data_IF_098333483155
#
_entry.id   IF_098333483155
#
_cell.length_a   1.000
_cell.length_b   1.000
_cell.length_c   1.000
_cell.angle_alpha   90.00
_cell.angle_beta   90.00
_cell.angle_gamma   90.00
#
_symmetry.space_group_name_H-M   'P 1'
#
loop_
_entity.id
_entity.type
_entity.pdbx_description
1 polymer ?
#
# COMPACT_ATOMS: atom_id res chain seq x y z
N UNK A 1 2.70 32.21 9.31
CA UNK A 1 3.84 31.94 8.58
C UNK A 1 2.92 31.25 7.76
N UNK A 2 2.94 31.28 5.95
CA UNK A 2 2.28 30.32 5.33
C UNK A 2 1.88 29.02 5.45
N UNK A 3 1.13 28.54 5.49
CA UNK A 3 1.01 27.24 5.04
C UNK A 3 1.19 26.83 3.67
N UNK A 4 2.43 25.43 3.32
CA UNK A 4 2.11 25.44 2.16
C UNK A 4 1.22 24.38 1.65
N UNK A 5 0.32 24.98 0.93
CA UNK A 5 -1.07 23.50 0.71
C UNK A 5 -0.69 22.98 -0.01
N UNK A 6 1.00 22.59 -0.68
CA UNK A 6 0.92 21.49 -1.17
C UNK A 6 2.32 20.94 -0.81
N UNK A 7 2.25 21.02 0.79
CA UNK A 7 2.63 19.95 1.72
C UNK A 7 2.04 19.38 2.19
N UNK A 8 1.40 18.27 1.96
CA UNK A 8 0.41 17.49 2.28
C UNK A 8 1.02 16.21 3.29
N UNK A 9 0.71 15.95 4.58
CA UNK A 9 1.05 15.44 4.92
C UNK A 9 1.42 13.66 4.43
N UNK A 10 2.43 13.23 4.57
CA UNK A 10 2.40 11.40 3.48
C UNK A 10 1.46 10.75 4.42
N UNK A 11 0.99 10.92 5.88
CA UNK A 11 0.40 9.86 6.35
C UNK A 11 -1.03 10.10 5.47
N UNK A 12 -1.53 11.45 5.44
CA UNK A 12 -2.78 11.45 4.66
C UNK A 12 -2.51 10.80 3.45
N UNK A 13 -2.12 11.32 2.41
CA UNK A 13 -1.92 10.96 1.48
C UNK A 13 -1.44 9.12 1.14
N UNK A 14 -0.79 8.63 2.40
CA UNK A 14 -0.52 6.86 2.31
C UNK A 14 -2.41 6.35 2.70
N UNK A 15 -2.89 7.34 4.12
CA UNK A 15 -4.00 6.70 4.29
C UNK A 15 -5.45 6.94 3.23
N UNK A 16 -5.15 7.80 2.77
CA UNK A 16 -6.25 8.21 1.40
C UNK A 16 -6.15 6.90 0.45
N UNK A 17 -4.90 6.87 -0.17
CA UNK A 17 -4.38 5.84 -1.07
C UNK A 17 -5.11 4.32 -0.06
N UNK A 18 -4.83 3.71 0.82
CA UNK A 18 -5.06 2.61 1.70
C UNK A 18 -6.68 2.29 1.74
N UNK A 19 -7.35 3.49 1.87
CA UNK A 19 -8.97 3.66 2.11
C UNK A 19 -9.96 3.51 0.80
N UNK A 20 -8.81 4.02 -0.39
CA UNK A 20 -9.83 4.02 -1.93
C UNK A 20 -9.23 2.34 -2.47
N UNK A 21 -8.15 1.40 -2.22
CA UNK A 21 -8.11 0.43 -2.33
C UNK A 21 -9.13 -0.49 -1.54
N UNK A 22 -9.44 -0.25 -0.08
CA UNK A 22 -10.73 -0.56 0.66
C UNK A 22 -11.78 -0.77 -0.03
N UNK A 23 -11.68 0.15 -0.77
CA UNK A 23 -13.63 0.57 -1.19
C UNK A 23 -13.14 -0.22 -2.89
N UNK A 24 -11.71 -0.10 -3.58
CA UNK A 24 -12.25 -0.78 -4.64
C UNK A 24 -12.26 0.11 -5.52
N UNK A 25 -11.82 1.56 -5.31
CA UNK A 25 -11.88 2.51 -6.24
C UNK A 25 -10.93 2.69 -6.66
N UNK A 26 -10.27 1.68 -7.69
CA UNK A 26 -8.91 2.16 -8.12
C UNK A 26 -8.25 3.63 -8.86
N UNK A 27 -9.38 3.72 -9.20
CA UNK A 27 -9.27 5.12 -10.22
C UNK A 27 -8.53 6.47 -8.95
N UNK A 28 -9.44 6.47 -7.98
CA UNK A 28 -9.38 7.73 -7.19
C UNK A 28 -7.63 6.80 -6.80
N UNK A 29 -7.37 5.56 -5.96
CA UNK A 29 -6.43 5.15 -5.27
C UNK A 29 -5.03 5.57 -6.60
N UNK A 30 -5.00 5.63 -7.49
CA UNK A 30 -4.17 5.94 -8.62
C UNK A 30 -3.91 7.31 -8.30
N UNK A 31 -5.04 8.49 -8.11
CA UNK A 31 -3.92 9.48 -7.70
C UNK A 31 -3.05 10.18 -7.15
N UNK A 32 -3.12 8.73 -6.01
CA UNK A 32 -1.88 8.88 -4.96
C UNK A 32 -0.73 8.45 -5.24
N UNK A 33 -0.67 7.89 -6.36
CA UNK A 33 0.56 7.37 -6.46
C UNK A 33 1.27 7.57 -7.77
N UNK A 34 2.70 7.57 -8.05
CA UNK A 34 3.49 8.41 -9.10
C UNK A 34 3.34 7.38 -10.17
N UNK A 35 3.78 7.84 -11.40
CA UNK A 35 3.74 7.24 -12.43
C UNK A 35 4.69 5.93 -12.63
N UNK A 36 5.98 6.41 -12.16
CA UNK A 36 7.02 5.36 -11.94
C UNK A 36 7.28 4.88 -10.79
N UNK A 37 6.15 4.37 -9.85
CA UNK A 37 6.40 3.93 -8.28
C UNK A 37 6.73 2.67 -8.55
N UNK A 38 7.96 2.52 -7.39
CA UNK A 38 8.40 1.31 -6.87
C UNK A 38 7.57 0.15 -6.53
N UNK A 39 7.28 -0.85 -6.87
CA UNK A 39 6.66 -1.73 -5.42
C UNK A 39 7.36 -3.25 -5.10
N UNK A 40 8.04 -3.73 -3.92
CA UNK A 40 8.62 -4.55 -3.72
C UNK A 40 7.95 -5.21 -2.70
N UNK A 41 7.76 -6.40 -2.47
CA UNK A 41 7.25 -7.35 -2.17
C UNK A 41 7.76 -9.02 -2.00
N UNK A 42 7.25 -9.80 -0.75
CA UNK A 42 7.84 -10.91 -1.13
C UNK A 42 7.46 -11.78 -2.40
N UNK A 43 6.40 -11.61 -2.81
CA UNK A 43 6.55 -12.45 -4.04
C UNK A 43 6.57 -11.87 -5.51
N UNK A 44 5.96 -10.71 -5.47
CA UNK A 44 6.33 -9.93 -6.66
C UNK A 44 6.49 -8.08 -6.15
N UNK A 45 7.74 -7.91 -8.16
CA UNK A 45 7.87 -6.57 -7.66
C UNK A 45 7.09 -6.12 -9.08
N UNK A 46 7.38 -4.75 -8.66
CA UNK A 46 7.07 -3.94 -9.77
C UNK A 46 7.85 -2.46 -10.26
N UNK A 47 7.70 -2.23 -11.70
CA UNK A 47 8.16 -0.66 -11.45
C UNK A 47 7.00 -0.31 -12.48
N UNK A 48 6.46 1.31 -12.34
CA UNK A 48 5.26 1.71 -12.48
C UNK A 48 4.26 1.76 -11.80
N UNK A 49 3.55 2.66 -11.89
CA UNK A 49 1.94 2.16 -11.72
C UNK A 49 0.87 1.16 -11.90
N UNK A 50 1.50 1.29 -13.79
CA UNK A 50 0.26 0.77 -14.65
C UNK A 50 0.37 -0.89 -14.43
N UNK A 51 1.66 -1.60 -14.13
CA UNK A 51 1.38 -3.09 -13.62
C UNK A 51 1.54 -2.80 -12.35
N UNK A 52 0.96 -1.95 -11.64
CA UNK A 52 0.91 -2.24 -10.45
C UNK A 52 0.00 -2.58 -10.14
N UNK A 53 -1.22 -1.07 -10.65
CA UNK A 53 -2.57 -1.40 -10.23
C UNK A 53 -3.29 -2.44 -11.17
N UNK A 54 -2.80 -2.81 -12.03
CA UNK A 54 -3.08 -4.30 -12.82
C UNK A 54 -3.20 -5.27 -12.35
N UNK A 55 -1.93 -5.52 -11.31
CA UNK A 55 -1.57 -6.83 -10.15
C UNK A 55 -2.89 -6.58 -9.02
N UNK A 56 -2.84 -5.10 -8.73
CA UNK A 56 -3.76 -5.36 -7.42
C UNK A 56 -5.37 -5.23 -7.94
N UNK A 57 -5.65 -4.66 -9.26
CA UNK A 57 -7.49 -5.13 -9.81
C UNK A 57 -7.34 -6.54 -9.90
N UNK A 58 -6.52 -7.60 -9.71
CA UNK A 58 -6.74 -8.44 -10.14
C UNK A 58 -6.78 -9.85 -8.80
N UNK A 59 -6.04 -8.78 -7.69
CA UNK A 59 -6.04 -10.07 -6.53
C UNK A 59 -7.00 -9.95 -5.68
N UNK A 60 -8.34 -9.31 -5.68
CA UNK A 60 -9.39 -9.25 -5.20
C UNK A 60 -9.39 -9.36 -3.64
N UNK A 61 -8.20 -8.84 -3.07
CA UNK A 61 -7.84 -9.05 -1.35
C UNK A 61 -8.91 -8.33 -0.54
N UNK A 62 -9.42 -8.96 0.31
CA UNK A 62 -10.12 -8.64 1.56
C UNK A 62 -9.64 -7.25 2.11
N UNK A 63 -10.75 -6.82 3.27
CA UNK A 63 -10.42 -5.04 3.23
C UNK A 63 -9.13 -5.37 4.15
N UNK A 64 -8.41 -4.35 4.20
CA UNK A 64 -6.89 -3.89 5.11
C UNK A 64 -7.30 -3.22 6.45
N UNK A 65 -7.35 -4.06 7.25
CA UNK A 65 -7.40 -3.70 8.37
C UNK A 65 -6.05 -3.06 9.11
N UNK A 66 -6.17 -1.49 9.64
CA UNK A 66 -4.73 -0.71 9.87
C UNK A 66 -4.45 -0.93 10.71
N UNK A 67 -3.73 -1.45 11.60
CA UNK A 67 -3.51 -1.51 12.65
C UNK A 67 -2.52 -0.30 13.91
N UNK A 68 -1.21 0.09 13.21
CA UNK A 68 -0.71 1.09 13.48
C UNK A 68 0.07 1.91 12.01
N UNK A 69 0.47 3.22 12.49
CA UNK A 69 0.72 4.12 11.73
C UNK A 69 1.75 5.07 12.01
N UNK A 70 3.38 4.61 11.91
CA UNK A 70 4.57 5.28 12.20
C UNK A 70 4.68 6.17 10.74
N UNK A 71 5.29 7.57 11.48
CA UNK A 71 6.13 8.20 10.58
C UNK A 71 7.29 8.88 10.49
N UNK A 72 8.01 9.13 9.72
CA UNK A 72 9.37 9.67 10.35
C UNK A 72 10.03 10.41 9.20
N UNK A 73 10.32 11.51 9.54
CA UNK A 73 10.88 12.45 8.26
C UNK A 73 9.22 13.33 7.72
N UNK A 74 9.75 13.83 6.58
CA UNK A 74 8.36 14.21 5.56
C UNK A 74 7.68 13.72 4.83
N UNK A 75 9.09 12.26 4.48
CA UNK A 75 8.28 11.26 3.66
C UNK A 75 8.19 9.82 3.58
N UNK A 76 8.62 9.74 4.62
CA UNK A 76 8.20 7.96 4.99
C UNK A 76 6.88 7.67 5.89
N UNK A 77 6.44 6.82 5.92
CA UNK A 77 5.19 6.62 6.56
C UNK A 77 5.52 5.01 6.23
N UNK A 78 5.24 4.60 8.02
CA UNK A 78 5.26 3.01 7.86
C UNK A 78 3.65 2.28 8.34
N UNK A 79 3.02 1.45 8.00
CA UNK A 79 2.00 0.70 8.34
C UNK A 79 1.66 -0.35 8.53
N UNK A 80 1.49 -0.90 9.75
CA UNK A 80 1.16 -2.35 10.07
C UNK A 80 -0.42 -2.60 9.86
N UNK A 81 -0.39 -3.24 9.35
CA UNK A 81 -2.06 -3.97 8.89
C UNK A 81 -2.33 -5.65 8.92
N UNK A 82 -3.44 -6.00 8.91
CA UNK A 82 -3.66 -7.46 8.91
C UNK A 82 -4.67 -7.42 7.93
N UNK A 83 -4.52 -8.81 6.86
CA UNK A 83 -5.97 -9.21 5.89
C UNK A 83 -6.67 -10.08 6.05
N UNK A 84 -7.55 -10.12 5.93
CA UNK A 84 -8.36 -11.10 6.99
C UNK A 84 -9.38 -12.22 5.88
N UNK A 85 -8.21 -13.32 5.61
CA UNK A 85 -9.07 -14.33 4.55
C UNK A 85 -10.05 -14.79 5.46
N UNK A 86 -11.07 -15.20 4.34
CA UNK A 86 -12.45 -16.05 4.99
C UNK A 86 -11.86 -17.71 5.35
N UNK A 87 -10.57 -17.90 4.58
CA UNK A 87 -10.31 -19.50 4.68
C UNK A 87 -8.97 -19.49 5.22
N UNK A 88 -8.59 -20.50 6.16
CA UNK A 88 -7.20 -20.36 6.55
C UNK A 88 -5.94 -20.68 5.09
N UNK A 89 -5.23 -19.66 5.78
CA UNK A 89 -4.24 -18.90 7.03
C UNK A 89 -5.11 -17.57 6.75
N UNK A 90 -5.32 -17.20 7.93
CA UNK A 90 -5.71 -15.95 8.51
C UNK A 90 -5.72 -15.48 9.95
N UNK A 91 -5.19 -14.35 10.43
CA UNK A 91 -5.00 -13.42 9.16
C UNK A 91 -3.49 -13.43 8.55
N UNK A 92 -3.08 -12.36 8.00
CA UNK A 92 -1.66 -12.15 7.25
C UNK A 92 -1.31 -10.51 7.72
N UNK A 93 -0.40 -11.10 8.15
CA UNK A 93 0.17 -9.52 8.82
C UNK A 93 1.21 -8.66 8.16
N UNK A 94 0.94 -7.92 8.15
CA UNK A 94 1.95 -7.24 6.87
C UNK A 94 2.39 -5.56 7.59
N UNK A 95 3.41 -5.60 7.33
CA UNK A 95 4.62 -3.93 7.55
C UNK A 95 4.80 -3.49 6.19
N UNK A 96 4.23 -2.43 6.34
CA UNK A 96 4.42 -1.71 4.72
C UNK A 96 4.80 -0.56 5.28
N UNK A 97 6.00 -0.04 4.03
CA UNK A 97 6.81 1.25 4.11
C UNK A 97 6.51 1.71 2.72
N UNK A 98 6.44 3.41 3.13
CA UNK A 98 5.92 3.47 1.86
C UNK A 98 6.60 5.50 1.91
N UNK A 99 7.23 5.87 0.89
CA UNK A 99 7.76 7.00 0.79
C UNK A 99 7.26 7.89 -0.25
N UNK A 100 6.99 8.94 0.10
CA UNK A 100 5.90 9.81 -0.23
C UNK A 100 6.93 10.79 -0.94
N UNK A 101 6.56 11.82 -2.52
CA UNK A 101 7.40 12.91 -3.03
C UNK A 101 6.60 13.39 -4.00
N UNK A 102 6.24 15.13 -3.61
CA UNK A 102 5.51 15.69 -4.32
C UNK A 102 4.11 15.21 -4.27
N UNK A 103 3.67 14.84 -3.11
CA UNK A 103 2.04 14.91 -2.77
C UNK A 103 1.98 13.31 -3.63
N UNK A 104 2.93 12.06 -4.11
CA UNK A 104 2.15 11.20 -4.66
C UNK A 104 3.64 9.84 -3.85
N UNK A 105 3.27 8.91 -3.76
CA UNK A 105 3.77 7.51 -3.24
C UNK A 105 4.92 7.31 -4.27
N UNK A 106 5.57 7.03 -4.24
CA UNK A 106 7.08 6.84 -5.22
C UNK A 106 7.55 5.73 -5.21
N UNK A 107 7.77 4.88 -3.46
CA UNK A 107 8.14 3.82 -3.16
C UNK A 107 6.91 3.14 -2.30
N UNK A 108 6.58 1.80 -2.71
CA UNK A 108 6.09 1.06 -1.30
C UNK A 108 6.89 -0.72 -1.73
N UNK A 109 6.96 -0.69 -0.32
CA UNK A 109 8.01 -1.70 0.41
C UNK A 109 7.35 -2.67 1.06
N UNK A 110 6.85 -3.68 1.02
CA UNK A 110 5.80 -5.08 1.99
C UNK A 110 6.61 -5.90 2.42
N UNK A 111 6.88 -6.35 3.38
CA UNK A 111 7.05 -7.45 4.31
C UNK A 111 5.88 -8.23 5.23
N UNK A 112 5.75 -9.23 4.62
CA UNK A 112 5.18 -10.62 5.36
C UNK A 112 5.47 -12.13 4.92
N UNK A 113 5.27 -12.56 5.48
CA UNK A 113 5.27 -14.33 5.43
C UNK A 113 4.21 -14.77 4.47
N UNK A 114 5.27 -14.87 3.15
CA UNK A 114 4.54 -15.39 2.04
C UNK A 114 4.28 -16.80 1.81
N UNK A 115 4.35 -17.99 2.99
CA UNK A 115 4.06 -19.18 2.80
C UNK A 115 2.69 -19.72 2.84
N UNK A 116 2.18 -18.84 3.64
CA UNK A 116 0.73 -19.15 3.27
C UNK A 116 0.17 -19.08 2.00
N UNK A 117 0.31 -17.94 0.81
CA UNK A 117 0.16 -18.02 -0.27
C UNK A 117 1.04 -18.99 -1.04
N UNK A 118 2.22 -19.57 -0.61
CA UNK A 118 2.51 -20.26 -1.49
C UNK A 118 2.09 -21.96 -1.34
N UNK A 119 1.46 -22.02 -0.25
CA UNK A 119 0.60 -23.20 0.31
C UNK A 119 -0.77 -23.53 -0.43
N UNK A 120 -1.00 -22.22 -0.83
CA UNK A 120 -2.92 -22.46 -1.33
C UNK A 120 -2.23 -22.52 -2.86
N UNK A 121 -1.21 -22.30 -3.33
CA UNK A 121 -1.18 -22.38 -4.43
C UNK A 121 -0.97 -24.07 -5.16
N UNK A 122 -0.86 -25.23 -4.27
CA UNK A 122 -1.11 -26.28 -4.58
C UNK A 122 -2.43 -27.05 -5.04
#
# INVERSE_FOLDING_TARGET
MQVNENEINPKEIVSEFLEALNRKDFKSARNYVSDNVSYIAPLNSFNGAEPYFKYVEHLNLPKLDIKKVFTEGSHDVCILWEVNYSTPPAPIFVSAWYQVHDGKISSMKLVFDPRPYLQQQK
#
